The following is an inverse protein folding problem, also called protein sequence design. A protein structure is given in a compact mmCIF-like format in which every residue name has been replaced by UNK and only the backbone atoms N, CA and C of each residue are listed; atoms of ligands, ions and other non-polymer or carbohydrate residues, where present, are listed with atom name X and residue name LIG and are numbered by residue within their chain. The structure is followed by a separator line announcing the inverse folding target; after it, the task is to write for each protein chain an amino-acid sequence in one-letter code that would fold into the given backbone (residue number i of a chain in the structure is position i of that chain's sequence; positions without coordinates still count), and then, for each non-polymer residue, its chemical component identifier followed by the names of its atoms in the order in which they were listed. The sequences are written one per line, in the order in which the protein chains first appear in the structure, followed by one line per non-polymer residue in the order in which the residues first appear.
data_IF_364990490404
#
_entry.id   IF_364990490404
#
_cell.length_a   1.000
_cell.length_b   1.000
_cell.length_c   1.000
_cell.angle_alpha   90.00
_cell.angle_beta   90.00
_cell.angle_gamma   90.00
#
_symmetry.space_group_name_H-M   'P 1'
#
loop_
_entity.id
_entity.type
_entity.pdbx_description
1 polymer ?
#
# COMPACT_ATOMS: atom_id res chain seq x y z
N UNK A 1 7.78 -20.16 2.76
CA UNK A 1 6.33 -20.21 2.50
C UNK A 1 5.87 -18.95 3.16
N UNK A 2 5.93 -19.51 4.71
CA UNK A 2 5.00 -18.82 5.75
C UNK A 2 5.43 -17.33 5.57
N UNK A 3 6.51 -16.96 5.54
CA UNK A 3 6.70 -15.60 5.50
C UNK A 3 6.69 -14.50 4.45
N UNK A 4 6.12 -15.31 3.47
CA UNK A 4 5.63 -14.96 1.78
C UNK A 4 4.29 -14.20 2.29
N UNK A 5 3.33 -14.81 2.36
CA UNK A 5 1.88 -14.77 2.53
C UNK A 5 1.99 -13.64 3.66
N UNK A 6 2.35 -13.63 4.66
CA UNK A 6 2.92 -11.74 5.56
C UNK A 6 3.51 -11.36 4.72
N UNK A 7 4.28 -11.20 3.66
CA UNK A 7 4.75 -9.83 3.33
C UNK A 7 3.26 -9.62 2.23
N UNK A 8 2.63 -10.45 1.66
CA UNK A 8 1.81 -10.09 0.76
C UNK A 8 0.22 -9.32 2.07
N UNK A 9 -0.04 -10.31 2.97
CA UNK A 9 -1.29 -9.62 3.74
C UNK A 9 -0.91 -7.93 3.84
N UNK A 10 0.70 -7.69 4.24
CA UNK A 10 1.18 -6.28 4.47
C UNK A 10 1.05 -5.46 3.47
N UNK A 11 1.19 -5.90 2.24
CA UNK A 11 1.00 -5.10 1.10
C UNK A 11 -0.61 -4.74 1.12
N UNK A 12 -1.49 -5.71 1.20
CA UNK A 12 -2.83 -5.35 0.98
C UNK A 12 -2.76 -4.32 2.55
N UNK A 13 -2.88 -4.55 3.63
CA UNK A 13 -2.88 -3.77 4.39
C UNK A 13 -2.48 -2.40 4.71
N UNK A 14 -1.16 -2.12 3.81
CA UNK A 14 -0.65 -0.57 3.14
C UNK A 14 -1.52 -0.48 2.75
N UNK A 15 -2.61 -0.73 1.76
CA UNK A 15 -3.67 0.14 0.95
C UNK A 15 -4.89 0.75 1.95
N UNK A 16 -4.57 0.43 3.02
CA UNK A 16 -5.85 0.55 3.86
C UNK A 16 -4.93 1.77 4.96
N UNK A 17 -3.78 2.23 4.96
CA UNK A 17 -2.71 3.27 5.57
C UNK A 17 -3.24 4.55 5.32
N UNK A 18 -4.44 4.59 4.82
CA UNK A 18 -5.11 6.12 4.34
C UNK A 18 -6.41 6.28 5.47
N UNK A 19 -6.66 5.39 6.28
CA UNK A 19 -7.62 5.36 7.09
C UNK A 19 -7.12 5.71 8.43
N UNK A 20 -5.65 5.20 9.23
CA UNK A 20 -5.30 5.38 10.28
C UNK A 20 -4.54 6.82 9.89
N UNK A 21 -4.06 7.68 8.88
CA UNK A 21 -3.75 8.64 8.71
C UNK A 21 -4.66 9.88 8.71
N UNK A 22 -6.59 9.45 8.42
CA UNK A 22 -6.98 10.52 8.30
C UNK A 22 -7.50 10.74 9.86
N UNK A 23 -7.07 9.38 11.02
CA UNK A 23 -7.21 9.80 12.16
C UNK A 23 -6.11 10.73 13.19
N UNK A 24 -5.04 10.91 12.67
CA UNK A 24 -4.00 11.09 13.21
C UNK A 24 -3.80 12.92 12.25
N UNK A 25 -3.86 12.71 11.31
CA UNK A 25 -3.85 14.28 10.43
C UNK A 25 -4.97 14.55 10.05
N UNK A 26 -5.81 15.93 10.61
CA UNK A 26 -7.36 16.32 10.29
C UNK A 26 -7.38 17.08 8.50
N UNK A 27 -8.18 16.03 7.78
CA UNK A 27 -8.06 16.65 6.36
C UNK A 27 -8.85 18.25 6.31
N UNK A 28 -8.49 18.81 5.38
CA UNK A 28 -9.01 20.28 5.41
C UNK A 28 -10.57 19.95 5.24
N UNK A 29 -11.44 20.68 5.58
CA UNK A 29 -12.89 20.71 5.90
C UNK A 29 -13.62 21.58 4.45
N UNK A 30 -14.38 20.69 3.83
CA UNK A 30 -14.97 21.26 2.41
C UNK A 30 -14.98 20.44 1.43
N UNK A 31 -13.80 20.19 1.10
CA UNK A 31 -13.40 19.55 -0.07
C UNK A 31 -13.12 18.34 0.01
N UNK A 32 -11.81 17.62 0.94
CA UNK A 32 -11.24 16.36 1.29
C UNK A 32 -11.87 15.34 0.97
N UNK A 33 -13.31 15.42 0.98
CA UNK A 33 -14.51 14.10 1.75
C UNK A 33 -14.87 13.45 0.19
N UNK A 34 -14.84 14.06 -1.09
CA UNK A 34 -15.04 13.14 -2.09
C UNK A 34 -13.45 12.60 -2.68
N UNK A 35 -12.45 13.68 -1.93
CA UNK A 35 -11.17 13.13 -2.49
C UNK A 35 -10.96 11.99 -1.39
N UNK A 36 -11.03 11.85 -0.95
CA UNK A 36 -10.73 10.81 0.47
C UNK A 36 -11.62 9.30 0.04
N UNK A 37 -12.99 9.60 -0.35
CA UNK A 37 -14.13 8.62 -1.05
C UNK A 37 -13.39 7.71 -2.18
N UNK A 38 -12.78 8.67 -2.98
CA UNK A 38 -11.97 7.82 -4.37
C UNK A 38 -10.16 7.17 -4.07
N UNK A 39 -9.79 7.99 -3.43
CA UNK A 39 -8.31 7.84 -3.47
C UNK A 39 -7.93 6.68 -2.41
N UNK A 40 -8.54 6.45 -1.08
CA UNK A 40 -9.02 5.27 -0.56
C UNK A 40 -9.12 4.14 -1.81
N UNK A 41 -9.96 3.51 -2.05
CA UNK A 41 -10.48 2.92 -3.46
C UNK A 41 -9.31 2.46 -3.95
N UNK A 42 -8.92 3.67 -4.61
CA UNK A 42 -8.11 3.53 -5.43
C UNK A 42 -6.59 3.44 -4.93
N UNK A 43 -5.46 3.28 -3.56
CA UNK A 43 -4.99 2.93 -3.28
C UNK A 43 -5.06 1.33 -2.73
N UNK A 44 -5.96 1.30 -2.28
CA UNK A 44 -6.62 -0.03 -2.19
C UNK A 44 -6.55 -1.12 -3.60
N UNK A 45 -6.88 -1.17 -4.36
CA UNK A 45 -6.96 -1.29 -5.81
C UNK A 45 -5.24 -1.60 -5.99
N UNK A 46 -4.25 -0.36 -5.73
CA UNK A 46 -2.94 -0.32 -6.27
C UNK A 46 -2.46 -1.29 -5.28
N UNK A 47 -2.18 -1.61 -4.02
CA UNK A 47 -2.04 -2.43 -3.21
C UNK A 47 -2.08 -3.73 -3.23
N UNK A 48 -3.70 -4.16 -3.94
CA UNK A 48 -3.94 -5.10 -4.34
C UNK A 48 -2.78 -6.08 -5.43
N UNK A 49 -2.92 -5.05 -6.69
CA UNK A 49 -2.41 -5.03 -8.03
C UNK A 49 -0.47 -5.49 -7.67
N UNK A 50 -0.18 -4.40 -6.52
CA UNK A 50 1.52 -4.88 -5.84
C UNK A 50 1.12 -5.94 -5.22
N UNK A 51 0.63 -6.67 -4.47
CA UNK A 51 0.47 -8.07 -3.81
C UNK A 51 0.59 -9.27 -4.84
N UNK A 52 -0.60 -9.10 -5.63
CA UNK A 52 -1.01 -10.04 -6.86
C UNK A 52 0.97 -10.24 -7.58
N UNK A 53 1.48 -9.05 -7.97
CA UNK A 53 2.80 -9.03 -8.78
C UNK A 53 4.04 -9.57 -7.73
N UNK A 54 3.40 -9.24 -6.53
CA UNK A 54 4.77 -10.07 -5.58
C UNK A 54 4.48 -11.51 -5.62
N UNK A 55 2.98 -11.94 -5.63
CA UNK A 55 2.56 -13.39 -5.37
C UNK A 55 3.48 -14.06 -6.87
N UNK A 56 3.17 -14.07 -8.01
CA UNK A 56 3.24 -14.54 -8.88
C UNK A 56 4.77 -14.03 -9.59
N UNK A 57 5.49 -12.67 -9.07
CA UNK A 57 6.40 -12.84 -9.78
C UNK A 57 8.08 -13.11 -8.64
N UNK A 58 7.73 -13.06 -7.61
CA UNK A 58 8.58 -13.20 -6.77
C UNK A 58 8.44 -13.89 -5.73
N UNK A 59 7.06 -14.64 -5.54
CA UNK A 59 6.98 -15.94 -4.32
C UNK A 59 7.45 -17.04 -5.25
N UNK A 60 8.13 -17.31 -6.47
CA UNK A 60 8.68 -17.80 -7.15
C UNK A 60 9.83 -18.22 -6.92
N UNK A 61 10.40 -17.09 -6.72
CA UNK A 61 12.06 -17.14 -7.32
C UNK A 61 12.72 -17.95 -5.82
N UNK A 62 13.88 -18.32 -6.13
CA UNK A 62 14.74 -19.17 -4.77
C UNK A 62 15.28 -18.05 -4.56
N UNK A 63 15.82 -16.83 -4.66
CA UNK A 63 16.40 -15.97 -4.04
C UNK A 63 15.70 -15.15 -3.14
N UNK A 64 15.82 -15.10 -1.94
CA UNK A 64 15.39 -14.99 -0.93
C UNK A 64 16.22 -13.17 -0.75
N UNK A 65 17.18 -12.74 -0.74
CA UNK A 65 17.28 -11.52 -0.94
C UNK A 65 17.07 -10.49 -1.96
N UNK A 66 16.22 -11.25 -3.07
CA UNK A 66 15.63 -10.09 -4.44
C UNK A 66 14.64 -10.00 -3.58
N UNK A 67 13.50 -11.00 -3.32
CA UNK A 67 12.38 -10.97 -3.07
C UNK A 67 12.06 -9.89 -1.63
N UNK A 68 12.90 -9.96 -0.71
CA UNK A 68 12.99 -9.26 0.37
C UNK A 68 13.17 -7.56 0.13
N UNK A 69 14.06 -7.41 -1.11
CA UNK A 69 14.33 -6.18 -1.93
C UNK A 69 12.88 -5.67 -2.82
N UNK A 70 12.23 -6.68 -3.36
CA UNK A 70 11.45 -6.54 -3.90
C UNK A 70 10.03 -6.10 -3.52
N UNK A 71 9.86 -6.88 -2.03
CA UNK A 71 9.22 -6.47 -1.20
C UNK A 71 8.92 -4.86 -0.43
N UNK A 72 10.31 -4.68 -0.10
CA UNK A 72 10.67 -2.86 0.52
C UNK A 72 10.32 -2.12 -0.40
N UNK A 73 10.57 -2.42 -1.66
CA UNK A 73 10.61 -1.70 -3.07
C UNK A 73 9.18 -0.74 -2.41
N UNK A 74 8.24 -2.12 -2.87
CA UNK A 74 7.12 -2.15 -2.99
C UNK A 74 6.10 -1.41 -1.75
N UNK A 75 6.52 -2.14 -0.89
CA UNK A 75 6.06 -1.36 0.09
C UNK A 75 6.11 0.12 0.52
N UNK A 76 7.59 0.96 0.32
CA UNK A 76 7.89 2.04 0.07
C UNK A 76 7.05 3.08 -0.78
N UNK A 77 6.90 2.20 -1.88
CA UNK A 77 6.48 2.79 -3.30
C UNK A 77 4.71 3.21 -2.15
N UNK A 78 3.82 2.27 -1.63
CA UNK A 78 2.76 2.24 -1.34
C UNK A 78 2.94 3.73 -0.48
N UNK A 79 3.75 3.22 0.15
CA UNK A 79 3.82 4.52 1.88
C UNK A 79 4.08 5.77 1.02
N UNK A 80 5.04 5.75 0.14
CA UNK A 80 4.44 7.03 -0.51
C UNK A 80 3.57 7.52 -1.22
N UNK A 81 2.97 7.02 -1.69
CA UNK A 81 1.85 6.94 -2.69
C UNK A 81 0.78 7.22 -1.39
N UNK A 82 0.59 6.54 -0.49
CA UNK A 82 -0.37 7.05 0.15
C UNK A 82 0.00 8.72 1.14
N UNK A 83 1.24 8.96 1.31
CA UNK A 83 1.37 10.44 1.74
C UNK A 83 1.49 11.21 0.15
N UNK A 84 1.61 11.42 -0.54
CA UNK A 84 1.51 12.09 -1.70
C UNK A 84 -0.14 12.26 -2.31
N UNK A 85 -0.79 11.35 -1.97
CA UNK A 85 -2.32 11.37 -2.67
C UNK A 85 -3.02 11.86 -0.95
N UNK A 86 -2.58 11.56 -0.13
CA UNK A 86 -3.51 12.29 1.09
C UNK A 86 -3.47 13.77 1.08
N UNK A 87 -4.83 14.01 1.19
CA UNK A 87 -5.39 15.34 1.05
C UNK A 87 -4.74 16.09 2.29
N UNK A 88 -3.48 17.03 2.25
CA UNK A 88 -3.06 17.17 3.55
C UNK A 88 -2.96 18.87 2.93
N UNK A 89 -3.82 19.30 2.07
CA UNK A 89 -3.99 21.13 1.95
C UNK A 89 -5.72 21.23 1.55
#
# INVERSE_FOLDING_TARGET
MKSDYVKIIILILLGFLTIPLLEIFPAAVGGASLIIVITIPFLVLVSIIMAIVYSLYYNKKKNEKTKRRAFVIMALTLIALNLLLFPNR
#
